data_IF_053586622034
#
_entry.id   IF_053586622034
#
_cell.length_a   1.000
_cell.length_b   1.000
_cell.length_c   1.000
_cell.angle_alpha   90.00
_cell.angle_beta   90.00
_cell.angle_gamma   90.00
#
_symmetry.space_group_name_H-M   'P 1'
#
loop_
_entity.id
_entity.type
_entity.pdbx_description
1 polymer ?
#
# COMPACT_ATOMS: atom_id res chain seq x y z
N UNK A 1 11.40 -16.85 1.50
CA UNK A 1 10.84 -17.61 0.84
C UNK A 1 9.27 -17.20 0.31
N UNK A 2 8.88 -17.77 1.61
CA UNK A 2 7.13 -17.98 2.01
C UNK A 2 6.29 -16.99 1.23
N UNK A 3 7.05 -15.84 1.63
CA UNK A 3 5.83 -14.69 1.31
C UNK A 3 5.52 -14.08 0.01
N UNK A 4 7.15 -14.21 -0.77
CA UNK A 4 6.81 -13.75 -2.41
C UNK A 4 5.60 -14.44 -2.98
N UNK A 5 5.60 -16.30 -2.24
CA UNK A 5 4.68 -17.12 -3.12
C UNK A 5 3.22 -16.40 -2.60
N UNK A 6 3.14 -16.16 -1.73
CA UNK A 6 1.62 -15.71 -1.12
C UNK A 6 0.72 -14.83 -1.78
N UNK A 7 1.97 -13.76 -2.12
CA UNK A 7 1.19 -12.66 -3.55
C UNK A 7 1.20 -12.88 -4.91
N UNK A 8 2.08 -13.68 -4.94
CA UNK A 8 1.71 -14.58 -6.54
C UNK A 8 1.01 -15.09 -6.56
N UNK A 9 0.11 -16.14 -5.07
CA UNK A 9 -1.15 -16.50 -5.49
C UNK A 9 -2.39 -15.54 -5.36
N UNK A 10 -2.22 -14.16 -5.71
CA UNK A 10 -3.16 -13.50 -5.12
C UNK A 10 -3.26 -12.16 -6.58
N UNK A 11 -2.10 -12.47 -6.95
CA UNK A 11 -1.91 -11.59 -8.48
C UNK A 11 -3.22 -12.52 -9.79
N UNK A 12 -3.95 -11.70 -10.37
CA UNK A 12 -4.87 -12.02 -11.09
C UNK A 12 -3.76 -12.60 -12.29
N UNK A 13 -4.35 -13.42 -13.36
CA UNK A 13 -3.97 -13.53 -14.19
C UNK A 13 -3.41 -12.58 -15.30
N UNK A 14 -2.28 -11.99 -15.91
CA UNK A 14 -1.74 -10.60 -16.15
C UNK A 14 -1.58 -9.83 -15.34
N UNK A 15 -1.83 -9.53 -14.27
CA UNK A 15 -1.33 -9.03 -13.49
C UNK A 15 -0.22 -9.12 -12.98
N UNK A 16 0.91 -7.68 -12.76
CA UNK A 16 2.20 -7.03 -12.77
C UNK A 16 2.89 -6.69 -11.21
N UNK A 17 3.55 -7.21 -10.84
CA UNK A 17 4.54 -6.55 -9.63
C UNK A 17 5.41 -5.11 -10.24
N UNK A 18 5.04 -4.00 -10.41
CA UNK A 18 5.77 -3.08 -10.86
C UNK A 18 6.68 -2.20 -10.03
N UNK A 19 5.93 -2.62 -8.66
CA UNK A 19 6.97 -2.15 -7.26
C UNK A 19 6.56 -2.68 -6.19
N UNK A 20 7.80 -2.78 -5.32
CA UNK A 20 7.66 -3.56 -3.62
C UNK A 20 8.33 -2.29 -3.11
N UNK A 21 7.53 -2.57 -1.60
CA UNK A 21 8.22 -1.72 -0.56
C UNK A 21 8.27 -2.37 0.70
N UNK A 22 8.61 -2.55 1.60
CA UNK A 22 8.78 -2.67 3.04
C UNK A 22 7.92 -0.87 3.73
N UNK A 23 7.05 -1.07 4.45
CA UNK A 23 6.34 -0.19 4.86
C UNK A 23 6.20 -0.39 6.65
N UNK A 24 6.71 0.56 7.49
CA UNK A 24 5.87 0.54 9.15
C UNK A 24 5.41 -0.59 9.50
N UNK A 25 3.70 -0.82 8.45
CA UNK A 25 3.05 -1.42 8.91
C UNK A 25 2.72 -2.84 7.99
N UNK A 26 3.96 -3.52 7.37
CA UNK A 26 4.51 -4.52 6.49
C UNK A 26 4.46 -4.05 5.01
N UNK A 27 4.18 -5.06 3.93
CA UNK A 27 4.56 -4.73 2.83
C UNK A 27 3.84 -4.08 1.94
N UNK A 28 4.12 -3.19 0.97
CA UNK A 28 3.46 -2.50 -0.09
C UNK A 28 3.74 -2.86 -1.63
N UNK A 29 2.99 -3.29 -2.06
CA UNK A 29 2.99 -3.64 -3.78
C UNK A 29 2.55 -2.90 -4.58
N UNK A 30 2.81 -2.11 -5.45
CA UNK A 30 1.72 -1.30 -6.86
C UNK A 30 1.91 -2.93 -8.01
N UNK A 31 0.94 -3.05 -8.00
CA UNK A 31 0.91 -3.54 -9.46
C UNK A 31 0.06 -2.68 -10.61
N UNK A 32 0.01 -3.31 -11.86
CA UNK A 32 -0.77 -2.51 -13.19
C UNK A 32 -1.73 -2.35 -13.16
N UNK A 33 -2.58 -2.88 -11.68
CA UNK A 33 -3.86 -2.54 -11.78
C UNK A 33 -3.87 -2.04 -10.26
N UNK A 34 -3.79 -2.68 -8.75
CA UNK A 34 -3.97 -2.41 -8.04
C UNK A 34 -2.89 -2.03 -7.17
N UNK A 35 -2.72 -1.33 -5.66
CA UNK A 35 -2.20 -1.33 -3.81
C UNK A 35 -2.12 -2.28 -3.92
N UNK A 36 -1.96 -3.49 -3.34
CA UNK A 36 -1.99 -4.21 -2.49
C UNK A 36 -0.73 -4.22 -1.45
N UNK A 37 -1.67 -4.49 0.12
CA UNK A 37 -0.33 -4.40 1.19
C UNK A 37 -1.00 -5.67 2.26
N UNK A 38 0.04 -6.52 2.79
CA UNK A 38 -0.21 -7.14 3.75
C UNK A 38 -0.91 -6.54 5.42
N UNK A 39 -1.60 -6.62 5.92
CA UNK A 39 -2.37 -5.93 6.79
C UNK A 39 -1.86 -5.77 8.28
N UNK A 40 -0.85 -5.04 8.82
CA UNK A 40 -0.85 -5.00 10.04
C UNK A 40 -1.24 -3.18 10.16
N UNK A 41 -2.39 -2.94 11.07
CA UNK A 41 -2.70 -1.60 11.37
C UNK A 41 -3.39 -0.71 10.44
N UNK A 42 -4.31 -0.71 9.90
CA UNK A 42 -4.95 0.57 9.36
C UNK A 42 -6.17 0.73 10.39
N UNK A 43 -5.79 1.17 11.68
CA UNK A 43 -7.15 1.69 12.72
C UNK A 43 -7.80 0.91 12.88
N UNK A 44 -7.92 -0.70 12.88
CA UNK A 44 -8.80 -1.72 13.65
C UNK A 44 -8.12 -2.72 14.07
N UNK A 45 -8.65 -2.79 15.52
CA UNK A 45 -8.09 -3.27 16.73
C UNK A 45 -9.26 -4.10 16.64
N UNK A 46 -8.57 -5.31 15.49
CA UNK A 46 -9.53 -6.70 15.94
C UNK A 46 -7.98 -7.92 15.57
N UNK A 47 -8.45 -8.61 16.67
CA UNK A 47 -8.23 -10.18 16.64
C UNK A 47 -7.11 -10.96 16.17
N UNK A 48 -6.22 -11.59 16.57
CA UNK A 48 -5.09 -12.04 16.61
C UNK A 48 -5.40 -13.42 15.97
N UNK A 49 -5.63 -13.71 14.62
CA UNK A 49 -5.86 -14.82 13.80
C UNK A 49 -4.57 -14.40 12.32
N UNK A 50 -3.59 -15.62 12.51
CA UNK A 50 -2.07 -15.50 11.59
C UNK A 50 -2.63 -15.84 9.80
N UNK A 51 -3.59 -15.47 9.73
CA UNK A 51 -3.53 -15.36 8.12
C UNK A 51 -3.55 -13.79 8.09
N UNK A 52 -2.38 -13.78 7.16
CA UNK A 52 -2.12 -12.22 6.36
C UNK A 52 -3.23 -12.25 5.37
N UNK A 53 -4.21 -11.00 5.84
CA UNK A 53 -5.54 -10.46 5.82
C UNK A 53 -4.57 -9.45 4.49
N UNK A 54 -4.80 -9.96 3.04
CA UNK A 54 -4.12 -8.45 2.27
C UNK A 54 -5.27 -7.96 2.09
N UNK A 55 -5.26 -6.12 2.23
CA UNK A 55 -6.26 -5.11 1.69
C UNK A 55 -5.69 -4.69 -0.26
N UNK A 56 -6.61 -4.57 -0.64
CA UNK A 56 -6.67 -3.86 -2.28
C UNK A 56 -6.81 -2.73 -2.41
N UNK A 57 -6.51 -1.70 -3.59
CA UNK A 57 -6.99 -0.71 -3.69
C UNK A 57 -6.77 -0.36 -5.21
N UNK A 58 -7.88 -0.80 -5.77
CA UNK A 58 -7.31 -0.72 -7.73
C UNK A 58 -7.49 0.79 -7.92
N UNK A 59 -6.33 0.29 -8.68
CA UNK A 59 -5.75 2.14 -9.39
C UNK A 59 -7.18 2.64 -9.86
N UNK A 60 -8.24 2.53 -10.27
CA UNK A 60 -9.01 3.26 -11.12
C UNK A 60 -9.89 3.84 -10.01
N UNK A 61 -9.77 3.22 -8.62
CA UNK A 61 -10.96 3.90 -7.59
C UNK A 61 -9.71 5.35 -6.76
N UNK A 62 -8.51 5.12 -7.48
CA UNK A 62 -7.62 6.06 -6.64
C UNK A 62 -8.77 7.60 -7.17
N UNK A 63 -9.03 8.68 -6.33
CA UNK A 63 -9.23 9.85 -6.47
C UNK A 63 -8.07 10.43 -6.69
N UNK A 64 -7.42 10.42 -5.45
CA UNK A 64 -6.00 11.17 -5.42
C UNK A 64 -4.53 10.72 -4.37
N UNK A 65 -3.72 11.32 -4.68
CA UNK A 65 -2.78 10.26 -4.08
C UNK A 65 -1.75 11.83 -3.58
N UNK A 66 -1.43 11.81 -2.90
CA UNK A 66 -0.13 12.93 -2.19
C UNK A 66 1.18 12.25 -1.04
N UNK A 67 2.24 12.77 -1.39
CA UNK A 67 2.91 12.54 -0.56
C UNK A 67 3.01 13.71 0.85
N UNK A 68 3.28 13.15 1.93
CA UNK A 68 3.07 13.58 3.18
C UNK A 68 4.65 14.02 4.25
N UNK A 69 5.48 14.44 4.16
CA UNK A 69 6.31 14.77 5.41
C UNK A 69 5.83 14.19 6.68
N UNK A 70 6.70 13.61 7.75
CA UNK A 70 6.71 13.03 8.69
C UNK A 70 6.86 14.53 9.21
N UNK A 71 6.27 14.86 10.74
CA UNK A 71 6.46 15.87 12.00
C UNK A 71 8.17 16.04 12.18
N UNK A 72 9.20 16.69 12.36
CA UNK A 72 10.53 16.92 12.06
C UNK A 72 11.26 15.71 12.98
N UNK A 73 10.68 15.05 13.78
CA UNK A 73 11.00 14.47 14.82
C UNK A 73 10.96 12.99 15.25
N UNK A 74 9.82 12.64 14.90
CA UNK A 74 9.12 11.30 15.16
C UNK A 74 8.38 10.44 14.36
N UNK A 75 7.93 11.33 12.67
CA UNK A 75 7.38 10.17 11.74
C UNK A 75 7.86 9.78 10.41
N UNK A 76 7.70 9.05 10.33
CA UNK A 76 8.29 8.35 8.78
C UNK A 76 7.21 8.89 7.58
N UNK A 77 8.07 9.38 6.58
CA UNK A 77 7.44 9.70 5.46
C UNK A 77 6.37 8.71 4.93
N UNK A 78 5.07 9.49 4.69
CA UNK A 78 3.95 8.60 4.36
C UNK A 78 3.55 9.15 2.90
N UNK A 79 2.84 8.44 2.16
CA UNK A 79 2.47 8.19 0.90
C UNK A 79 0.45 8.39 1.67
N UNK A 80 -0.26 9.00 1.31
CA UNK A 80 -1.48 9.39 1.20
C UNK A 80 -2.59 8.79 0.08
N UNK A 81 -3.47 7.78 -0.03
CA UNK A 81 -4.20 7.91 -1.09
C UNK A 81 -5.49 7.84 -1.10
N UNK A 82 -6.48 8.61 -1.34
CA UNK A 82 -7.63 8.78 -0.95
C UNK A 82 -8.01 7.82 -2.55
N UNK A 83 -9.43 6.81 -2.14
CA UNK A 83 -9.72 5.98 -2.78
C UNK A 83 -11.19 6.23 -2.37
N UNK A 84 -12.08 5.73 -4.09
CA UNK A 84 -13.65 4.95 -3.64
C UNK A 84 -13.58 3.60 -3.22
N UNK A 85 -14.52 4.12 -2.17
CA UNK A 85 -14.96 2.45 -1.71
C UNK A 85 -16.41 1.95 -1.39
N UNK A 86 -16.84 1.34 -2.16
CA UNK A 86 -18.83 1.55 -1.96
C UNK A 86 -19.34 2.65 -1.93
N UNK A 87 -18.99 3.67 -3.16
CA UNK A 87 -20.02 5.38 -2.99
C UNK A 87 -19.10 6.16 -1.91
N UNK A 88 -18.29 5.75 -0.91
CA UNK A 88 -17.45 6.08 0.18
C UNK A 88 -15.99 6.88 -0.09
N UNK A 89 -15.57 8.24 0.33
CA UNK A 89 -14.44 8.17 -0.23
C UNK A 89 -13.51 7.85 1.22
N UNK A 90 -12.18 7.12 1.13
CA UNK A 90 -11.73 6.45 2.28
C UNK A 90 -10.04 6.64 2.21
N UNK A 91 -9.79 7.50 3.16
CA UNK A 91 -8.33 7.44 3.29
C UNK A 91 -7.26 6.60 3.63
N UNK A 92 -6.46 6.07 3.12
CA UNK A 92 -5.29 5.31 3.94
C UNK A 92 -3.84 5.86 3.72
N UNK A 93 -2.90 5.86 4.89
CA UNK A 93 -1.55 6.06 5.17
C UNK A 93 -0.84 4.93 4.88
N UNK A 94 -0.24 5.25 4.48
CA UNK A 94 1.84 4.34 4.09
C UNK A 94 2.82 4.56 4.64
N UNK A 95 3.33 3.99 5.90
CA UNK A 95 4.44 4.49 6.29
C UNK A 95 6.26 4.14 5.82
N UNK A 96 6.47 4.86 5.36
CA UNK A 96 7.67 4.56 4.18
C UNK A 96 8.70 4.59 5.74
N UNK A 97 10.44 4.10 5.51
CA UNK A 97 11.55 3.87 5.90
C UNK A 97 11.74 5.28 5.80
N UNK A 98 11.68 5.72 4.67
CA UNK A 98 12.78 6.99 4.19
C UNK A 98 12.17 7.79 2.75
N UNK A 99 12.47 8.58 2.76
CA UNK A 99 11.77 9.37 2.18
C UNK A 99 12.05 9.21 0.61
N UNK A 100 13.28 8.24 0.20
CA UNK A 100 13.81 8.35 -1.29
C UNK A 100 12.90 7.00 -1.58
N UNK A 101 12.43 5.95 -0.53
CA UNK A 101 11.97 4.72 -1.09
C UNK A 101 10.27 4.88 -1.33
N UNK A 102 10.04 6.14 -0.48
CA UNK A 102 8.49 6.68 -0.97
C UNK A 102 8.63 7.49 -1.97
N UNK A 103 9.22 8.25 -2.74
CA UNK A 103 9.45 9.44 -3.68
C UNK A 103 9.36 8.38 -5.07
N UNK A 104 10.05 7.28 -4.85
CA UNK A 104 10.11 6.25 -5.85
C UNK A 104 8.65 5.34 -6.22
N UNK A 105 8.21 4.89 -5.02
CA UNK A 105 6.80 4.26 -5.37
C UNK A 105 5.96 5.21 -5.65
N UNK A 106 5.85 6.63 -5.06
CA UNK A 106 4.81 7.57 -5.68
C UNK A 106 4.95 7.64 -6.76
N UNK A 107 5.92 7.82 -7.69
CA UNK A 107 6.67 8.29 -9.27
C UNK A 107 6.06 7.29 -9.95
N UNK A 108 6.45 5.08 -9.42
CA UNK A 108 5.59 4.45 -9.73
C UNK A 108 3.98 4.47 -10.15
N UNK A 109 3.49 4.65 -8.78
CA UNK A 109 2.08 4.57 -8.66
C UNK A 109 1.83 6.18 -10.04
N UNK A 110 2.21 7.39 -9.96
CA UNK A 110 1.60 7.98 -10.81
C UNK A 110 2.17 7.36 -12.25
N UNK A 111 2.56 6.69 -12.42
CA UNK A 111 3.32 6.51 -13.89
C UNK A 111 2.68 4.96 -14.13
N UNK A 112 1.61 4.16 -13.00
CA UNK A 112 1.07 3.20 -13.33
C UNK A 112 -0.67 3.40 -14.25
#
# INVERSE_FOLDING_TARGET
MEKKEEINNILKNGEEIIRERRIAGGEIYLTNERIITNRISLMKKISLSSQTSFSSIPLANIVFSRTARGIPFFSLPRLIVSYKERGRNVDVFFEFVNKEELKEFYQALVSA
#
